data_IF_798313906954
#
_entry.id   IF_798313906954
#
_cell.length_a   1.000
_cell.length_b   1.000
_cell.length_c   1.000
_cell.angle_alpha   90.00
_cell.angle_beta   90.00
_cell.angle_gamma   90.00
#
_symmetry.space_group_name_H-M   'P 1'
#
loop_
_entity.id
_entity.type
_entity.pdbx_description
1 polymer ?
#
# COMPACT_ATOMS: atom_id res chain seq x y z
N UNK A 1 25.38 -12.32 -15.37
CA UNK A 1 25.23 -11.19 -16.12
C UNK A 1 23.54 -11.14 -16.07
N UNK A 2 22.67 -10.40 -15.38
CA UNK A 2 21.39 -9.95 -15.73
C UNK A 2 20.62 -10.04 -16.59
N UNK A 3 20.05 -10.89 -17.02
CA UNK A 3 19.15 -11.11 -18.37
C UNK A 3 18.70 -10.43 -18.06
N UNK A 4 19.02 -9.33 -19.08
CA UNK A 4 18.08 -7.43 -19.06
C UNK A 4 16.23 -7.91 -19.35
N UNK A 5 15.52 -8.00 -18.79
CA UNK A 5 14.43 -8.19 -19.59
C UNK A 5 13.89 -7.24 -20.44
N UNK A 6 14.18 -8.35 -21.52
CA UNK A 6 13.10 -6.98 -22.51
C UNK A 6 12.22 -6.36 -22.52
N UNK A 7 11.54 -6.17 -21.30
CA UNK A 7 10.28 -5.39 -20.58
C UNK A 7 10.50 -5.02 -19.33
N UNK A 8 10.14 -4.04 -18.90
CA UNK A 8 10.42 -3.33 -18.08
C UNK A 8 9.44 -4.11 -16.97
N UNK A 9 9.64 -4.29 -15.34
CA UNK A 9 8.59 -4.95 -14.48
C UNK A 9 7.64 -3.39 -13.89
N UNK A 10 6.64 -3.48 -13.76
CA UNK A 10 5.66 -3.01 -12.93
C UNK A 10 4.40 -3.20 -12.56
N UNK A 11 4.45 -3.03 -11.00
CA UNK A 11 3.85 -2.87 -9.88
C UNK A 11 2.02 -2.75 -10.03
N UNK A 12 1.50 -3.39 -10.45
CA UNK A 12 -0.12 -3.34 -10.74
C UNK A 12 -0.85 -4.30 -9.12
N UNK A 13 -2.10 -3.41 -9.16
CA UNK A 13 -3.25 -3.97 -8.27
C UNK A 13 -4.12 -4.47 -8.67
N UNK A 14 -4.07 -5.66 -8.47
CA UNK A 14 -5.32 -7.28 -9.04
C UNK A 14 -6.32 -7.20 -8.20
N UNK A 15 -7.59 -7.76 -8.84
CA UNK A 15 -8.62 -7.77 -8.21
C UNK A 15 -8.69 -7.76 -6.79
N UNK A 16 -7.99 -9.24 -6.68
CA UNK A 16 -7.82 -9.23 -5.15
C UNK A 16 -7.10 -8.31 -4.16
N UNK A 17 -6.91 -7.10 -4.68
CA UNK A 17 -6.27 -6.49 -3.80
C UNK A 17 -4.88 -6.67 -3.74
N UNK A 18 -4.12 -7.43 -3.98
CA UNK A 18 -2.71 -7.94 -4.04
C UNK A 18 -2.24 -7.13 -5.17
N UNK A 19 -0.51 -6.87 -4.82
CA UNK A 19 0.34 -6.02 -5.36
C UNK A 19 1.02 -7.02 -6.37
N UNK A 20 1.28 -7.05 -7.28
CA UNK A 20 1.53 -7.68 -8.31
C UNK A 20 2.60 -7.55 -8.85
N UNK A 21 3.81 -8.03 -9.61
CA UNK A 21 4.78 -7.40 -10.46
C UNK A 21 4.14 -8.10 -11.97
N UNK A 22 4.07 -7.13 -12.93
CA UNK A 22 3.92 -7.80 -14.48
C UNK A 22 4.94 -7.04 -14.84
N UNK A 23 5.14 -7.23 -16.28
CA UNK A 23 5.79 -7.04 -17.95
C UNK A 23 4.85 -5.56 -18.39
N UNK A 24 5.83 -4.91 -18.33
CA UNK A 24 5.65 -3.30 -18.89
C UNK A 24 5.38 -3.08 -20.26
N UNK A 25 5.02 -2.20 -20.60
CA UNK A 25 5.28 -1.79 -22.14
C UNK A 25 6.56 -0.70 -22.16
N UNK A 26 6.31 0.16 -20.94
CA UNK A 26 7.08 1.20 -20.96
C UNK A 26 7.83 1.38 -19.45
N UNK A 27 8.94 1.40 -19.43
CA UNK A 27 9.68 1.56 -17.90
C UNK A 27 9.42 2.75 -17.10
N UNK A 28 8.69 2.29 -15.92
CA UNK A 28 8.84 3.29 -14.83
C UNK A 28 9.50 4.53 -15.08
N UNK A 29 8.58 5.84 -15.24
CA UNK A 29 9.68 6.85 -15.20
C UNK A 29 10.36 7.31 -13.50
N UNK A 30 11.24 7.07 -13.93
CA UNK A 30 12.40 7.30 -12.84
C UNK A 30 12.29 9.01 -12.13
N UNK A 31 11.84 9.58 -13.12
CA UNK A 31 12.01 10.90 -12.83
C UNK A 31 10.83 11.40 -11.62
N UNK A 32 11.33 11.46 -10.36
CA UNK A 32 10.58 12.09 -9.56
C UNK A 32 10.10 13.35 -10.21
N UNK A 33 8.85 13.46 -10.96
CA UNK A 33 8.18 14.55 -11.08
C UNK A 33 7.86 15.17 -9.96
N UNK A 34 8.64 16.71 -9.97
CA UNK A 34 7.93 17.32 -8.28
C UNK A 34 6.19 17.65 -8.51
N UNK A 35 6.00 17.26 -6.96
CA UNK A 35 4.65 17.45 -7.25
C UNK A 35 4.10 19.08 -7.22
N UNK A 36 3.19 19.10 -8.17
CA UNK A 36 2.93 20.50 -8.62
C UNK A 36 1.63 20.94 -7.33
N UNK A 37 2.82 22.05 -6.37
CA UNK A 37 1.91 22.76 -5.66
C UNK A 37 0.41 22.82 -5.79
N UNK A 38 -0.23 22.35 -4.59
CA UNK A 38 -2.31 22.15 -4.79
C UNK A 38 -2.57 23.58 -5.26
N UNK A 39 -2.13 24.89 -4.67
CA UNK A 39 -2.76 25.97 -5.13
C UNK A 39 -2.56 26.69 -6.84
N UNK A 40 -1.24 25.80 -7.44
CA UNK A 40 -1.49 25.53 -8.60
C UNK A 40 -2.04 24.72 -9.78
N UNK A 41 -2.56 23.29 -9.03
CA UNK A 41 -3.30 22.29 -9.35
C UNK A 41 -5.03 23.07 -9.64
N UNK A 42 -5.33 23.41 -8.29
CA UNK A 42 -6.61 23.80 -8.29
C UNK A 42 -7.06 25.40 -7.39
N UNK A 43 -6.75 26.33 -8.26
CA UNK A 43 -6.25 27.76 -7.82
C UNK A 43 -7.69 28.61 -7.58
N UNK A 44 -8.26 28.74 -6.51
CA UNK A 44 -9.39 29.49 -5.54
C UNK A 44 -10.06 28.26 -4.77
N UNK A 45 -9.76 26.85 -4.73
CA UNK A 45 -9.88 26.30 -4.12
C UNK A 45 -10.08 26.45 -2.74
N UNK A 46 -10.81 25.44 -1.68
CA UNK A 46 -10.27 25.37 0.08
C UNK A 46 -8.85 25.34 0.31
N UNK A 47 -7.99 25.26 0.87
CA UNK A 47 -6.74 25.25 1.71
C UNK A 47 -6.86 23.90 2.04
N UNK A 48 -7.51 22.72 2.26
CA UNK A 48 -7.73 21.46 2.51
C UNK A 48 -7.80 20.45 1.01
N UNK A 49 -8.46 21.30 0.21
CA UNK A 49 -8.88 20.74 -1.61
C UNK A 49 -7.40 20.84 -1.91
N UNK A 50 -6.57 21.49 -1.62
CA UNK A 50 -5.31 22.03 -2.43
C UNK A 50 -4.38 21.03 -1.92
N UNK A 51 -4.47 20.84 -0.66
CA UNK A 51 -3.57 20.11 0.24
C UNK A 51 -3.26 18.87 -0.54
N UNK A 52 -4.41 18.27 -0.29
CA UNK A 52 -5.42 16.99 -0.88
C UNK A 52 -4.86 16.72 -2.77
N UNK A 53 -5.18 17.89 -3.39
CA UNK A 53 -4.66 17.61 -4.51
C UNK A 53 -3.30 17.59 -4.83
N UNK A 54 -2.47 18.18 -3.76
CA UNK A 54 -0.64 18.18 -3.84
C UNK A 54 -0.41 17.46 -3.46
N UNK A 55 -0.96 15.96 -2.43
CA UNK A 55 -0.28 15.09 -2.22
C UNK A 55 -1.37 13.66 -2.90
N UNK A 56 -2.16 14.32 -3.80
CA UNK A 56 -2.57 13.34 -4.67
C UNK A 56 -3.64 13.67 -6.05
N UNK A 57 -2.35 14.18 -7.20
CA UNK A 57 -2.38 15.10 -7.78
C UNK A 57 -3.58 14.92 -8.84
N UNK A 58 -3.75 13.08 -9.33
CA UNK A 58 -5.03 12.68 -9.53
C UNK A 58 -6.52 13.53 -9.39
N UNK A 59 -6.89 13.52 -8.34
CA UNK A 59 -7.94 14.22 -8.22
C UNK A 59 -8.29 15.74 -8.36
N UNK A 60 -7.41 16.42 -8.71
CA UNK A 60 -7.15 17.82 -9.22
C UNK A 60 -7.97 17.84 -11.18
N UNK A 61 -8.53 16.32 -11.35
CA UNK A 61 -9.11 16.33 -12.12
C UNK A 61 -11.06 16.04 -12.40
N UNK A 62 -11.42 16.68 -10.95
CA UNK A 62 -12.38 15.52 -10.32
C UNK A 62 -13.19 16.87 -8.70
N UNK A 63 -14.02 16.53 -8.88
CA UNK A 63 -14.61 16.79 -7.54
C UNK A 63 -13.50 16.53 -5.69
N UNK A 64 -13.23 17.40 -5.67
CA UNK A 64 -12.31 17.03 -4.27
C UNK A 64 -12.96 16.58 -3.18
N UNK A 65 -13.41 15.29 -2.86
CA UNK A 65 -14.63 15.01 -1.89
C UNK A 65 -14.12 14.40 -0.87
N UNK A 66 -14.78 13.82 0.28
CA UNK A 66 -14.37 13.18 1.57
C UNK A 66 -13.97 11.74 0.84
N UNK A 67 -15.17 10.85 0.19
CA UNK A 67 -15.57 10.09 -0.40
C UNK A 67 -14.38 9.55 -1.45
N UNK A 68 -13.72 10.58 -2.42
CA UNK A 68 -12.89 10.81 -3.46
C UNK A 68 -11.21 10.21 -2.75
N UNK A 69 -11.36 10.92 -1.54
CA UNK A 69 -9.46 10.53 -0.78
C UNK A 69 -9.60 9.59 0.29
N UNK A 70 -11.04 9.20 0.71
CA UNK A 70 -11.00 7.70 1.67
C UNK A 70 -11.00 6.75 -0.05
N UNK A 71 -11.50 6.73 -1.31
CA UNK A 71 -11.29 5.21 -2.16
C UNK A 71 -9.54 5.33 -2.73
N UNK A 72 -8.83 6.26 -2.27
CA UNK A 72 -7.58 6.56 -3.03
C UNK A 72 -6.73 6.15 -1.89
N UNK A 73 -7.09 6.48 0.06
CA UNK A 73 -6.52 6.00 1.07
C UNK A 73 -6.34 4.44 0.86
N UNK A 74 -7.28 4.04 0.94
CA UNK A 74 -7.84 2.37 0.48
C UNK A 74 -7.18 1.78 -0.60
N UNK A 75 -6.79 2.59 -1.79
CA UNK A 75 -5.70 2.45 -3.19
C UNK A 75 -4.43 2.17 -2.77
N UNK A 76 -3.71 3.59 -1.79
CA UNK A 76 -2.61 3.07 -1.37
C UNK A 76 -2.10 2.51 -0.27
N UNK A 77 -3.16 2.35 0.41
CA UNK A 77 -3.36 1.39 1.54
C UNK A 77 -2.95 -0.28 1.08
N UNK A 78 -3.37 -0.58 0.00
CA UNK A 78 -2.65 -1.88 -0.84
C UNK A 78 -2.01 -1.85 -1.50
N UNK A 79 -1.62 -0.80 -1.80
CA UNK A 79 0.23 -0.68 -2.69
C UNK A 79 1.28 -0.63 -1.57
N UNK A 80 0.79 -0.04 -0.27
CA UNK A 80 1.99 -0.24 0.84
C UNK A 80 2.19 -1.51 1.22
N UNK A 81 0.85 -2.20 1.69
CA UNK A 81 0.62 -3.93 2.18
C UNK A 81 1.91 -4.66 0.80
N UNK A 82 1.55 -4.12 0.14
CA UNK A 82 2.54 -4.77 -1.10
C UNK A 82 4.34 -4.11 -1.28
N UNK A 83 4.18 -2.67 -1.25
CA UNK A 83 5.88 -2.60 -0.88
C UNK A 83 6.22 -3.07 0.64
N UNK A 84 5.53 -3.13 1.63
CA UNK A 84 6.29 -3.90 2.74
C UNK A 84 6.42 -5.38 2.80
N UNK A 85 5.36 -6.02 2.25
CA UNK A 85 5.52 -7.54 1.74
C UNK A 85 6.96 -8.29 1.05
N UNK A 86 6.73 -6.91 -0.32
CA UNK A 86 7.89 -7.50 -1.09
C UNK A 86 9.41 -7.08 -0.30
N UNK A 87 9.27 -5.75 0.32
CA UNK A 87 10.38 -5.17 1.07
C UNK A 87 10.94 -6.16 1.88
N UNK A 88 10.30 -7.20 2.85
CA UNK A 88 10.48 -8.21 3.87
C UNK A 88 10.63 -9.31 3.34
N UNK A 89 10.28 -9.90 2.08
CA UNK A 89 10.73 -10.74 1.20
C UNK A 89 12.08 -10.64 0.66
N UNK A 90 12.65 -9.41 0.04
CA UNK A 90 13.87 -9.02 -0.24
C UNK A 90 14.69 -9.51 0.83
N UNK A 91 14.16 -8.90 2.19
CA UNK A 91 15.48 -8.99 3.10
C UNK A 91 15.36 -10.54 3.84
N UNK A 92 14.32 -11.06 3.97
CA UNK A 92 14.54 -12.77 5.05
C UNK A 92 14.26 -13.76 4.23
N UNK A 93 14.40 -13.61 2.87
CA UNK A 93 14.07 -14.76 1.60
C UNK A 93 14.77 -14.76 0.90
N UNK A 94 15.92 -16.38 0.78
CA UNK A 94 17.05 -16.10 -0.34
C UNK A 94 17.01 -16.94 -0.99
N UNK A 95 16.65 -16.79 -2.41
CA UNK A 95 15.97 -16.89 -3.60
C UNK A 95 16.93 -18.91 -3.75
N UNK A 96 18.26 -18.95 -3.41
CA UNK A 96 18.97 -20.02 -3.70
C UNK A 96 19.25 -20.69 -2.94
N UNK A 97 18.37 -20.79 -1.77
CA UNK A 97 18.26 -21.47 -0.53
C UNK A 97 17.40 -22.93 -0.73
N UNK A 98 17.48 -24.09 0.09
CA UNK A 98 16.83 -25.73 0.03
C UNK A 98 15.27 -25.16 0.09
N UNK A 99 14.53 -25.86 0.07
CA UNK A 99 12.91 -25.34 0.43
C UNK A 99 12.66 -25.31 1.60
N UNK A 100 13.29 -25.69 2.79
CA UNK A 100 12.86 -25.68 4.19
C UNK A 100 13.40 -24.21 4.47
N UNK A 101 14.67 -23.99 4.53
CA UNK A 101 15.49 -22.80 5.05
C UNK A 101 14.17 -21.75 4.10
N UNK A 102 14.27 -21.50 2.72
CA UNK A 102 13.36 -20.59 2.14
C UNK A 102 11.95 -20.78 2.86
N UNK A 103 11.55 -21.36 3.53
CA UNK A 103 10.02 -21.33 3.98
C UNK A 103 9.92 -20.74 5.60
N UNK A 104 11.12 -20.92 6.15
CA UNK A 104 11.67 -20.08 7.09
C UNK A 104 11.62 -18.77 6.99
N UNK A 105 12.15 -18.70 6.29
CA UNK A 105 12.58 -16.83 5.29
C UNK A 105 10.97 -16.56 5.09
N UNK A 106 10.51 -17.43 4.66
CA UNK A 106 9.15 -16.38 4.27
C UNK A 106 8.06 -16.05 5.81
N UNK A 107 8.01 -17.33 6.70
CA UNK A 107 7.54 -16.86 7.61
C UNK A 107 8.23 -15.73 8.70
N UNK A 108 9.30 -15.56 8.28
CA UNK A 108 10.12 -14.33 9.27
C UNK A 108 9.65 -12.95 8.19
N UNK A 109 9.42 -12.95 6.90
CA UNK A 109 9.08 -11.80 6.09
C UNK A 109 7.49 -11.45 6.46
N UNK A 110 6.53 -12.76 6.43
CA UNK A 110 5.39 -12.44 6.59
C UNK A 110 4.88 -11.93 8.14
N UNK A 111 6.11 -12.31 9.31
CA UNK A 111 6.18 -11.66 10.32
C UNK A 111 6.19 -10.13 10.66
N UNK A 112 7.31 -10.05 9.99
CA UNK A 112 8.06 -8.72 9.78
C UNK A 112 7.34 -7.50 9.06
N UNK A 113 6.35 -8.12 7.95
CA UNK A 113 6.01 -7.72 7.42
C UNK A 113 4.35 -7.24 7.94
N UNK A 114 3.80 -7.84 8.55
CA UNK A 114 2.88 -8.09 9.70
C UNK A 114 3.01 -7.08 10.85
N UNK A 115 4.00 -7.47 11.44
CA UNK A 115 4.45 -6.44 12.57
C UNK A 115 4.47 -4.98 11.70
N UNK A 116 5.43 -4.44 11.34
CA UNK A 116 5.50 -3.26 10.33
C UNK A 116 3.99 -2.34 9.94
N UNK A 117 3.01 -3.11 9.50
CA UNK A 117 1.79 -2.78 9.63
C UNK A 117 0.67 -2.43 10.38
N UNK A 118 1.05 -3.41 11.08
CA UNK A 118 0.72 -2.81 12.67
C UNK A 118 0.80 -1.72 13.55
N UNK A 119 1.94 -1.34 13.40
CA UNK A 119 2.24 -0.36 14.26
C UNK A 119 2.13 1.19 13.23
N UNK A 120 1.15 1.32 12.28
CA UNK A 120 0.73 2.70 11.85
C UNK A 120 -0.22 3.16 12.28
N UNK A 121 -0.42 4.81 13.11
CA UNK A 121 -1.10 5.10 13.92
C UNK A 121 -1.98 6.36 12.48
N UNK A 122 -2.54 7.08 13.13
CA UNK A 122 -3.06 8.33 13.16
C UNK A 122 -1.99 9.41 13.32
N UNK A 123 -2.02 10.34 12.16
CA UNK A 123 -0.67 11.17 11.81
C UNK A 123 -0.84 12.34 11.53
N UNK A 124 -0.33 13.76 12.75
CA UNK A 124 -0.32 14.99 12.36
C UNK A 124 0.54 15.73 11.32
N UNK A 125 1.17 14.92 10.42
CA UNK A 125 1.99 15.31 9.75
C UNK A 125 1.65 16.51 9.01
N UNK A 126 2.43 17.25 8.72
CA UNK A 126 2.66 18.04 7.66
C UNK A 126 2.20 17.92 6.29
N UNK A 127 1.75 19.05 5.36
CA UNK A 127 1.05 18.18 3.99
C UNK A 127 2.57 18.05 3.26
N UNK A 128 3.44 19.13 3.11
CA UNK A 128 5.07 19.24 2.90
C UNK A 128 5.80 17.69 3.43
N UNK A 129 5.75 17.80 4.54
CA UNK A 129 6.36 16.11 4.74
C UNK A 129 5.60 14.97 3.89
N UNK A 130 4.49 14.99 3.77
CA UNK A 130 3.96 13.46 3.35
C UNK A 130 4.49 13.45 1.77
N UNK A 131 4.71 14.67 0.81
CA UNK A 131 4.56 14.87 -0.56
C UNK A 131 6.40 14.83 -0.25
N UNK A 132 7.09 15.18 0.37
CA UNK A 132 8.53 15.10 0.17
C UNK A 132 9.17 13.44 0.39
N UNK A 133 7.99 12.89 1.70
CA UNK A 133 8.29 11.22 1.66
C UNK A 133 7.86 10.91 0.56
N UNK A 134 7.01 11.30 -0.63
CA UNK A 134 6.05 10.61 -1.70
C UNK A 134 7.30 10.88 -3.08
N UNK A 135 7.98 11.87 -2.63
CA UNK A 135 9.14 12.19 -3.50
C UNK A 135 10.28 11.71 -3.68
N UNK A 136 10.74 10.67 -2.81
CA UNK A 136 11.93 10.28 -2.77
C UNK A 136 12.12 9.44 -3.70
N UNK A 137 12.86 8.93 -4.10
CA UNK A 137 13.39 7.63 -5.52
C UNK A 137 13.31 6.58 -4.95
N UNK A 138 12.56 5.70 -5.87
CA UNK A 138 12.44 4.33 -5.29
C UNK A 138 12.26 3.46 -6.38
N UNK A 139 12.35 1.93 -5.36
CA UNK A 139 12.25 0.81 -6.61
C UNK A 139 11.36 0.24 -7.24
N UNK A 140 10.84 -0.68 -7.66
CA UNK A 140 9.82 -1.54 -8.04
C UNK A 140 8.18 -1.28 -7.07
N UNK A 141 8.17 -0.80 -6.33
CA UNK A 141 6.82 -0.33 -5.73
C UNK A 141 6.31 0.95 -5.62
N UNK A 142 7.16 1.85 -5.89
CA UNK A 142 6.84 3.12 -5.58
C UNK A 142 7.10 4.10 -3.79
N UNK A 143 6.85 4.88 -3.58
CA UNK A 143 7.57 6.06 -2.57
C UNK A 143 7.71 4.80 -1.49
N UNK A 144 8.85 5.07 -0.54
CA UNK A 144 9.07 4.18 0.34
C UNK A 144 7.98 3.99 1.27
N UNK A 145 7.90 2.85 1.76
CA UNK A 145 6.43 1.85 2.10
C UNK A 145 6.33 2.60 3.36
N UNK A 146 6.93 3.36 4.14
CA UNK A 146 6.92 4.42 5.41
C UNK A 146 6.35 5.77 5.05
N UNK A 147 6.54 5.99 4.15
CA UNK A 147 5.89 7.20 3.39
C UNK A 147 4.21 7.27 2.58
N UNK A 148 4.75 6.06 2.03
CA UNK A 148 2.95 5.90 1.60
C UNK A 148 2.27 5.88 2.98
N UNK A 149 2.35 4.85 3.66
CA UNK A 149 2.06 4.24 5.24
C UNK A 149 1.29 5.60 5.87
N UNK A 150 1.86 6.39 5.46
CA UNK A 150 2.60 8.08 6.64
C UNK A 150 1.05 8.63 5.20
N UNK A 151 1.12 8.57 4.17
CA UNK A 151 0.32 9.36 3.28
C UNK A 151 -1.43 8.57 3.41
N UNK A 152 -1.37 7.28 3.45
CA UNK A 152 -2.60 7.15 4.09
C UNK A 152 -3.16 7.16 5.34
N UNK A 153 -2.50 7.29 6.48
CA UNK A 153 -3.22 7.98 7.47
C UNK A 153 -3.11 9.40 7.47
N UNK A 154 -2.04 10.10 6.74
CA UNK A 154 -2.59 11.76 6.74
C UNK A 154 -3.71 11.48 5.69
N UNK A 155 -3.97 11.07 5.01
CA UNK A 155 -5.45 10.76 4.03
C UNK A 155 -6.79 11.03 5.16
N UNK A 156 -6.64 9.93 6.07
CA UNK A 156 -7.72 9.97 6.94
C UNK A 156 -7.99 11.72 7.94
N UNK A 157 -6.82 11.95 8.20
CA UNK A 157 -7.18 13.38 8.58
C UNK A 157 -7.84 14.45 7.62
N UNK A 158 -6.76 14.18 6.50
CA UNK A 158 -7.75 15.04 4.94
C UNK A 158 -8.90 14.73 4.95
N UNK A 159 -9.92 13.74 5.19
CA UNK A 159 -10.91 13.50 4.58
C UNK A 159 -11.72 13.66 6.24
N UNK A 160 -11.34 13.90 6.75
CA UNK A 160 -12.06 14.55 7.99
C UNK A 160 -12.01 15.74 8.09
N UNK A 161 -11.00 16.38 7.68
CA UNK A 161 -11.15 18.58 7.49
C UNK A 161 -12.06 18.48 6.35
N UNK A 162 -11.94 17.70 5.27
CA UNK A 162 -12.61 18.12 4.13
C UNK A 162 -14.82 18.39 4.48
N UNK A 163 -14.94 17.10 5.60
CA UNK A 163 -15.98 16.47 5.68
C UNK A 163 -16.37 17.74 6.36
N UNK A 164 -16.14 18.28 7.27
CA UNK A 164 -16.17 19.65 8.53
C UNK A 164 -16.08 20.73 7.85
N UNK A 165 -15.13 21.02 6.61
CA UNK A 165 -15.15 22.38 5.77
C UNK A 165 -16.92 21.90 5.08
N UNK A 166 -16.90 21.08 4.44
CA UNK A 166 -18.24 20.93 3.90
C UNK A 166 -19.94 20.82 4.75
N UNK A 167 -19.23 20.71 6.24
CA UNK A 167 -20.64 20.43 7.37
C UNK A 167 -21.49 19.10 6.86
N UNK A 168 -23.01 19.71 6.76
CA UNK A 168 -23.55 18.77 6.49
C UNK A 168 -23.91 17.71 5.08
N UNK A 169 -23.00 18.22 4.41
CA UNK A 169 -23.01 18.11 3.08
C UNK A 169 -23.09 16.65 2.82
N UNK A 170 -21.93 15.82 3.82
CA UNK A 170 -21.54 14.78 3.55
C UNK A 170 -21.92 13.64 4.58
N UNK A 171 -22.52 14.59 5.92
CA UNK A 171 -23.31 13.60 7.34
C UNK A 171 -24.79 13.03 6.60
N UNK A 172 -25.01 12.99 5.55
CA UNK A 172 -26.28 11.78 5.52
C UNK A 172 -26.84 11.08 6.00
N UNK A 173 -25.58 10.30 6.29
CA UNK A 173 -26.16 8.47 7.10
C UNK A 173 -25.73 9.03 8.46
N UNK A 174 -26.62 7.78 9.17
CA UNK A 174 -26.01 7.46 10.57
C UNK A 174 -24.25 6.90 10.59
N UNK A 175 -23.54 6.24 9.31
CA UNK A 175 -22.43 5.55 9.42
C UNK A 175 -21.45 6.68 9.34
N UNK A 176 -22.11 7.89 8.35
CA UNK A 176 -21.32 9.41 8.30
C UNK A 176 -21.28 10.35 9.28
N UNK A 177 -22.55 10.22 10.13
CA UNK A 177 -22.30 11.34 11.22
C UNK A 177 -21.43 10.21 12.74
N UNK A 178 -21.49 9.25 12.54
CA UNK A 178 -20.34 8.38 13.39
C UNK A 178 -18.93 8.55 13.00
N UNK A 179 -18.89 8.63 11.57
CA UNK A 179 -17.52 8.45 10.85
C UNK A 179 -16.77 10.14 11.49
N UNK A 180 -17.65 10.52 11.16
CA UNK A 180 -17.23 12.21 10.85
C UNK A 180 -17.58 12.87 12.35
N UNK A 181 -17.67 12.19 13.28
CA UNK A 181 -18.01 12.92 14.87
C UNK A 181 -16.33 13.39 14.93
N UNK A 182 -15.36 12.32 14.66
CA UNK A 182 -14.12 12.94 15.37
C UNK A 182 -13.23 11.94 14.15
N UNK A 183 -12.16 12.45 14.20
CA UNK A 183 -10.56 12.11 13.39
C UNK A 183 -10.59 10.78 14.04
N UNK A 184 -10.41 10.25 15.15
CA UNK A 184 -10.06 8.85 15.98
C UNK A 184 -11.38 8.06 15.50
N UNK A 185 -12.69 8.31 15.59
CA UNK A 185 -14.06 7.57 15.14
C UNK A 185 -13.11 7.29 13.60
N UNK A 186 -13.35 8.35 12.94
CA UNK A 186 -13.04 7.95 11.44
C UNK A 186 -11.44 6.92 11.19
N UNK A 187 -10.66 6.91 11.53
CA UNK A 187 -9.90 6.15 11.89
C UNK A 187 -9.80 5.16 12.37
N UNK A 188 -10.59 4.77 13.69
CA UNK A 188 -10.66 3.49 13.91
C UNK A 188 -11.63 2.44 13.49
N UNK A 189 -12.51 3.06 12.33
CA UNK A 189 -13.22 2.41 11.68
C UNK A 189 -12.62 2.06 10.66
N UNK A 190 -11.93 2.80 9.56
CA UNK A 190 -10.95 2.78 8.76
C UNK A 190 -9.84 1.71 9.17
N UNK A 191 -9.27 2.09 10.12
CA UNK A 191 -8.16 0.94 10.57
C UNK A 191 -8.55 -0.33 10.74
N UNK A 192 -10.03 -0.56 11.59
CA UNK A 192 -10.30 -1.74 11.56
C UNK A 192 -10.40 -2.57 10.56
N UNK A 193 -11.00 -2.04 9.04
CA UNK A 193 -11.53 -2.73 8.13
C UNK A 193 -10.15 -2.75 7.45
N UNK A 194 -9.15 -2.37 7.64
CA UNK A 194 -7.36 -2.81 7.14
C UNK A 194 -6.94 -3.78 7.69
N UNK A 195 -7.30 -3.73 8.68
CA UNK A 195 -6.88 -5.22 10.21
C UNK A 195 -7.41 -5.91 9.69
N UNK A 196 -8.84 -6.01 9.40
CA UNK A 196 -9.33 -7.00 9.08
C UNK A 196 -9.46 -7.57 7.53
N UNK A 197 -8.35 -7.10 6.61
CA UNK A 197 -8.43 -7.53 5.38
C UNK A 197 -6.99 -8.15 5.32
N UNK A 198 -5.94 -7.52 6.42
CA UNK A 198 -4.84 -7.83 6.36
C UNK A 198 -4.58 -9.70 6.61
N UNK A 199 -4.97 -10.07 7.14
CA UNK A 199 -5.10 -11.58 7.06
C UNK A 199 -4.97 -12.39 5.93
N UNK A 200 -6.02 -12.27 4.66
CA UNK A 200 -6.10 -12.68 3.66
C UNK A 200 -5.44 -11.80 2.54
N UNK A 201 -4.64 -10.84 3.16
CA UNK A 201 -3.65 -9.73 2.15
C UNK A 201 -2.31 -11.32 2.12
N UNK A 202 -2.04 -11.02 3.29
CA UNK A 202 -0.47 -12.14 4.10
C UNK A 202 -0.89 -13.32 3.24
N UNK A 203 -2.12 -14.16 3.40
CA UNK A 203 -2.28 -15.11 2.62
C UNK A 203 -1.78 -15.91 1.39
N UNK A 204 -2.44 -14.47 0.75
CA UNK A 204 -2.27 -14.56 -0.60
C UNK A 204 -0.95 -14.30 -1.20
N UNK A 205 -0.15 -12.95 -0.56
CA UNK A 205 1.23 -12.32 -0.59
C UNK A 205 2.21 -13.92 -0.46
N UNK A 206 2.09 -14.42 0.84
CA UNK A 206 2.99 -15.56 1.46
C UNK A 206 2.76 -16.92 -0.07
N UNK A 207 1.01 -17.04 -0.51
CA UNK A 207 1.13 -17.61 -1.70
C UNK A 207 1.75 -17.39 -2.75
N UNK A 208 1.93 -15.95 -2.83
CA UNK A 208 2.28 -15.47 -4.34
C UNK A 208 3.99 -15.59 -4.08
N UNK A 209 4.72 -16.33 -3.15
CA UNK A 209 6.23 -15.35 -2.77
C UNK A 209 6.87 -16.25 -3.72
N UNK A 210 6.72 -17.31 -4.27
CA UNK A 210 7.99 -17.94 -4.87
C UNK A 210 7.66 -16.83 -6.19
N UNK A 211 6.36 -16.80 -7.21
CA UNK A 211 6.12 -16.35 -7.86
C UNK A 211 7.18 -14.86 -8.21
N UNK A 212 6.38 -13.98 -7.37
CA UNK A 212 6.65 -12.52 -6.58
C UNK A 212 8.46 -12.31 -7.04
N UNK A 213 9.26 -13.34 -6.14
CA UNK A 213 10.24 -13.20 -5.97
C UNK A 213 11.28 -13.74 -7.68
N UNK A 214 10.84 -14.80 -7.98
CA UNK A 214 11.18 -15.50 -9.52
C UNK A 214 10.99 -14.19 -10.75
N UNK A 215 10.10 -13.72 -10.28
CA UNK A 215 9.75 -12.19 -11.31
C UNK A 215 11.03 -11.39 -10.91
N UNK A 216 11.21 -10.76 -9.82
CA UNK A 216 12.47 -9.73 -9.52
C UNK A 216 14.06 -10.61 -10.19
N UNK A 217 13.87 -11.89 -9.76
CA UNK A 217 15.57 -12.39 -9.58
C UNK A 217 15.59 -13.13 -11.33
N UNK A 218 14.81 -13.07 -12.06
CA UNK A 218 14.73 -14.03 -13.40
C UNK A 218 15.16 -15.34 -13.03
N UNK A 219 15.68 -16.23 -11.94
CA UNK A 219 16.24 -17.29 -11.52
C UNK A 219 15.38 -17.91 -11.20
N UNK A 220 15.51 -19.08 -12.11
CA UNK A 220 14.46 -20.24 -12.51
C UNK A 220 15.16 -21.03 -11.16
N UNK A 221 14.38 -21.64 -10.13
CA UNK A 221 14.64 -22.82 -9.24
C UNK A 221 13.96 -24.43 -10.17
N UNK A 222 14.73 -25.41 -9.94
CA UNK A 222 14.27 -26.78 -9.96
C UNK A 222 13.44 -27.18 -8.71
N UNK A 223 13.41 -26.34 -7.77
CA UNK A 223 12.25 -26.13 -6.78
C UNK A 223 11.23 -25.93 -6.58
N UNK A 224 10.67 -24.78 -8.32
CA UNK A 224 9.67 -24.26 -8.07
C UNK A 224 8.34 -24.79 -7.54
N UNK A 225 8.23 -25.91 -7.87
CA UNK A 225 6.47 -26.86 -7.43
C UNK A 225 6.70 -26.78 -6.14
N UNK A 226 7.68 -27.36 -5.65
CA UNK A 226 7.61 -27.62 -4.02
C UNK A 226 8.12 -26.66 -3.54
N UNK A 227 8.40 -25.44 -3.71
CA UNK A 227 8.23 -24.00 -3.04
C UNK A 227 6.86 -23.35 -3.15
N UNK A 228 6.43 -23.33 -4.46
CA UNK A 228 4.82 -22.69 -4.39
C UNK A 228 4.11 -23.40 -3.58
N UNK A 229 4.06 -24.55 -3.39
CA UNK A 229 3.18 -25.63 -2.50
C UNK A 229 3.43 -25.40 -1.19
N UNK A 230 4.84 -25.17 -0.87
CA UNK A 230 5.17 -24.62 0.48
C UNK A 230 4.64 -23.28 1.17
N UNK A 231 4.36 -22.02 -0.21
CA UNK A 231 4.24 -20.94 0.22
C UNK A 231 2.82 -21.04 0.26
N UNK A 232 2.06 -21.76 -0.51
CA UNK A 232 0.49 -21.81 0.32
C UNK A 232 -0.13 -22.73 1.17
N UNK A 233 0.54 -23.46 1.41
CA UNK A 233 0.77 -24.18 2.90
C UNK A 233 0.88 -23.27 3.50
N UNK A 234 1.88 -22.51 3.79
CA UNK A 234 2.24 -21.45 4.74
C UNK A 234 1.42 -20.77 4.51
N UNK A 235 0.84 -20.26 4.06
CA UNK A 235 -0.17 -19.00 3.57
C UNK A 235 -1.82 -19.37 4.27
N UNK A 236 -1.83 -20.63 4.23
CA UNK A 236 -3.27 -20.92 4.86
C UNK A 236 -2.98 -21.14 6.23
N UNK A 237 -1.63 -21.71 6.58
CA UNK A 237 -1.07 -21.94 8.28
C UNK A 237 -1.54 -20.98 8.79
N UNK A 238 -0.71 -19.47 8.42
CA UNK A 238 -0.86 -18.13 8.70
C UNK A 238 -2.10 -17.46 8.91
N UNK A 239 -2.89 -17.68 7.91
CA UNK A 239 -4.79 -17.15 7.90
C UNK A 239 -5.26 -17.87 9.15
N UNK A 240 -5.01 -19.35 9.37
CA UNK A 240 -5.70 -20.11 10.41
C UNK A 240 -4.85 -19.58 11.34
N UNK A 241 -4.04 -18.88 12.13
CA UNK A 241 -3.67 -18.64 13.00
C UNK A 241 -4.33 -17.20 13.42
N UNK A 242 -4.44 -16.20 12.16
CA UNK A 242 -5.09 -15.08 12.39
C UNK A 242 -6.64 -15.24 12.69
N UNK A 243 -7.56 -16.11 12.06
CA UNK A 243 -8.81 -16.21 12.32
C UNK A 243 -8.95 -16.86 14.29
N UNK A 244 -8.09 -17.54 14.89
CA UNK A 244 -8.01 -17.74 15.91
C UNK A 244 -7.95 -17.14 17.45
N UNK A 245 -7.66 -15.96 16.75
CA UNK A 245 -7.79 -14.41 17.78
C UNK A 245 -8.33 -13.69 17.56
#
# INVERSE_FOLDING_TARGET
>A
MLGNPGRPLVAGLDSDGVVRLRYGSHPPDLRTSAHVPGHLLLPGGLPIEQDVVWVFPSLAAAPVTPYAVRDLARQSWAFSVGAVFHRAFRRHVNHNEQPIPWTDGLRRAAQAAVDELYTVHATDLPTVDVVAGLETPVDLFGAPSEALLNAVAWAFGAEHALADAYRDTYRQTSTDIVRYRSRESLFAQEWSLMQHRLPELTRHYVASAYDILQLWTGDGSSWADVRRARARSLGDELFGLFRAH
#
